data_IF_038719501603
#
_entry.id   IF_038719501603
#
_cell.length_a   1.000
_cell.length_b   1.000
_cell.length_c   1.000
_cell.angle_alpha   90.00
_cell.angle_beta   90.00
_cell.angle_gamma   90.00
#
_symmetry.space_group_name_H-M   'P 1'
#
loop_
_entity.id
_entity.type
_entity.pdbx_description
1 polymer ?
#
# COMPACT_ATOMS: atom_id res chain seq x y z
N UNK A 1 -0.38 3.85 -13.56
CA UNK A 1 0.68 3.72 -13.88
C UNK A 1 0.91 2.33 -12.95
N UNK A 2 1.39 0.99 -13.11
CA UNK A 2 1.11 -0.22 -12.46
C UNK A 2 2.95 0.06 -12.16
N UNK A 3 2.98 0.05 -11.08
CA UNK A 3 3.77 -0.10 -9.68
C UNK A 3 4.26 -1.32 -10.20
N UNK A 4 6.10 -1.11 -11.32
CA UNK A 4 7.07 -2.19 -10.89
C UNK A 4 7.46 -2.30 -9.65
N UNK A 5 7.72 -4.09 -8.89
CA UNK A 5 8.20 -4.01 -7.73
C UNK A 5 9.20 -3.60 -7.42
N UNK A 6 10.50 -3.13 -8.32
CA UNK A 6 11.22 -2.34 -8.10
C UNK A 6 11.16 -0.90 -8.43
N UNK A 7 10.40 -0.23 -8.23
CA UNK A 7 10.54 0.73 -8.27
C UNK A 7 10.34 1.86 -6.55
N UNK A 8 10.56 3.28 -6.25
CA UNK A 8 10.89 3.54 -5.16
C UNK A 8 9.02 3.63 -4.21
N UNK A 9 8.94 3.74 -2.64
CA UNK A 9 7.76 3.56 -3.08
C UNK A 9 7.36 4.54 -2.16
N UNK A 10 6.32 5.72 -3.40
CA UNK A 10 5.57 6.40 -3.06
C UNK A 10 5.58 6.95 -1.99
N UNK A 11 5.40 6.89 -0.28
CA UNK A 11 5.13 6.93 0.56
C UNK A 11 6.27 7.60 1.50
N UNK A 12 7.29 8.25 0.26
CA UNK A 12 8.58 8.50 0.80
C UNK A 12 9.62 8.09 1.82
N UNK A 13 9.73 6.55 1.74
CA UNK A 13 10.25 5.26 2.54
C UNK A 13 11.28 5.10 1.57
N UNK A 14 12.25 4.52 1.78
CA UNK A 14 13.44 4.25 0.68
C UNK A 14 13.90 2.77 0.63
N UNK A 15 12.14 2.29 0.78
CA UNK A 15 12.29 0.85 0.72
C UNK A 15 11.84 0.94 -1.05
N UNK A 16 12.02 -0.67 -1.73
CA UNK A 16 10.95 -0.48 -2.63
C UNK A 16 9.63 -0.71 -2.25
N UNK A 17 8.85 -0.21 -3.28
CA UNK A 17 7.52 -0.59 -3.07
C UNK A 17 7.25 -1.99 -2.50
N UNK A 18 7.51 -3.01 -3.43
CA UNK A 18 7.06 -4.49 -2.73
C UNK A 18 7.26 -4.90 -1.67
N UNK A 19 8.58 -3.86 -1.14
CA UNK A 19 9.13 -4.44 0.77
C UNK A 19 8.39 -3.52 1.26
N UNK A 20 7.85 -2.31 1.08
CA UNK A 20 7.15 -1.41 1.49
C UNK A 20 5.39 -1.47 1.71
N UNK A 21 5.17 -0.46 1.08
CA UNK A 21 3.59 -0.64 1.13
C UNK A 21 2.77 -1.70 -0.13
N UNK A 22 3.41 -1.92 -0.70
CA UNK A 22 3.07 -3.38 -1.67
C UNK A 22 2.97 -4.12 -1.30
N UNK A 23 3.55 -4.50 -0.07
CA UNK A 23 3.16 -5.94 0.95
C UNK A 23 1.88 -5.91 1.17
N UNK A 24 1.29 -4.43 1.93
CA UNK A 24 0.18 -4.75 2.93
C UNK A 24 -0.84 -4.77 1.48
N UNK A 25 -0.51 -4.19 0.29
CA UNK A 25 -1.60 -3.98 -0.71
C UNK A 25 -1.78 -5.44 -1.20
N UNK A 26 -0.93 -6.17 -1.64
CA UNK A 26 -0.92 -7.56 -2.39
C UNK A 26 -1.30 -8.61 -0.96
N UNK A 27 -0.85 -8.38 0.36
CA UNK A 27 -1.79 -9.37 1.26
C UNK A 27 -3.54 -9.02 1.24
N UNK A 28 -3.68 -7.37 0.85
CA UNK A 28 -5.25 -6.98 1.07
C UNK A 28 -6.04 -7.63 -0.34
N UNK A 29 -5.43 -7.83 -1.71
CA UNK A 29 -5.62 -8.33 -2.81
C UNK A 29 -6.05 -9.80 -2.85
N UNK A 30 -5.12 -10.45 -2.09
CA UNK A 30 -5.11 -12.14 -1.88
C UNK A 30 -6.25 -12.57 -1.10
N UNK A 31 -6.10 -11.51 0.29
CA UNK A 31 -6.78 -12.01 1.51
C UNK A 31 -8.26 -11.28 1.99
N UNK A 32 -7.68 -9.68 1.65
CA UNK A 32 -9.48 -9.03 1.77
C UNK A 32 -9.12 -8.40 3.25
N UNK A 33 -7.71 -8.47 3.91
CA UNK A 33 -7.09 -8.16 4.70
C UNK A 33 -6.24 -7.34 5.09
N UNK A 34 -6.62 -6.27 5.71
CA UNK A 34 -5.16 -4.91 5.54
C UNK A 34 -4.59 -5.49 7.11
N UNK A 35 -3.56 -5.45 6.41
CA UNK A 35 -2.39 -6.15 7.48
C UNK A 35 -1.44 -5.08 8.42
N UNK A 36 -1.60 -3.84 7.76
CA UNK A 36 -0.83 -2.48 8.14
C UNK A 36 -0.38 -2.73 9.96
N UNK A 37 0.58 -2.77 10.48
CA UNK A 37 1.04 -3.38 11.63
C UNK A 37 0.18 -1.48 12.20
N UNK A 38 0.84 -1.04 11.93
CA UNK A 38 0.86 0.52 13.31
C UNK A 38 -0.21 1.39 12.26
N UNK A 39 -1.04 2.35 12.93
CA UNK A 39 -1.40 3.74 12.37
C UNK A 39 -0.89 4.17 11.05
N UNK A 40 0.57 4.87 11.33
CA UNK A 40 1.50 5.37 10.38
C UNK A 40 1.82 4.37 9.09
N UNK A 41 1.71 3.08 9.49
CA UNK A 41 2.05 2.16 8.03
C UNK A 41 0.56 2.13 7.21
N UNK A 42 -0.58 2.17 8.00
CA UNK A 42 -1.26 2.12 7.74
C UNK A 42 -1.82 3.47 6.81
N UNK A 43 -1.48 4.81 6.95
CA UNK A 43 -1.75 6.02 6.68
C UNK A 43 -0.42 6.25 5.42
N UNK A 44 0.60 6.20 5.42
CA UNK A 44 1.19 5.61 4.45
C UNK A 44 0.77 4.58 3.60
N UNK A 45 0.34 3.84 3.58
CA UNK A 45 -0.08 2.90 2.33
C UNK A 45 -1.53 3.33 1.72
N UNK A 46 -2.00 3.83 2.49
CA UNK A 46 -3.28 4.55 1.77
C UNK A 46 -2.75 6.00 1.07
N UNK A 47 -1.78 6.54 1.49
CA UNK A 47 -0.85 7.80 0.33
C UNK A 47 -0.63 6.66 -1.02
N UNK A 48 0.10 5.69 -0.46
CA UNK A 48 0.52 5.06 -2.12
C UNK A 48 -0.36 4.65 -2.86
N UNK A 49 -1.69 3.92 -2.01
CA UNK A 49 -2.53 3.60 -2.84
C UNK A 49 -3.22 4.52 -3.35
N UNK A 50 -3.24 6.09 -2.95
CA UNK A 50 -3.94 7.13 -3.61
C UNK A 50 -2.81 7.85 -5.05
N UNK A 51 -2.19 7.49 -5.04
CA UNK A 51 -0.97 7.70 -5.94
C UNK A 51 -1.04 6.75 -7.07
N UNK A 52 -1.06 5.48 -6.29
CA UNK A 52 -1.04 4.53 -7.80
C UNK A 52 -2.69 3.68 -8.34
N UNK A 53 -3.74 4.54 -7.72
CA UNK A 53 -5.37 4.60 -7.95
C UNK A 53 -5.66 3.27 -7.66
N UNK A 54 -5.06 2.66 -6.47
CA UNK A 54 -5.62 1.04 -5.80
C UNK A 54 -6.82 1.67 -5.20
N UNK A 55 -8.48 2.18 -5.66
CA UNK A 55 -9.21 2.00 -4.98
C UNK A 55 -9.98 0.99 -4.31
N UNK A 56 -9.73 -0.43 -4.63
CA UNK A 56 -9.83 -1.08 -3.62
C UNK A 56 -9.64 -1.38 -2.24
N UNK A 57 -8.14 -1.21 -2.07
CA UNK A 57 -7.33 -0.94 -1.01
C UNK A 57 -7.59 0.08 0.17
N UNK A 58 -8.24 1.46 -0.52
CA UNK A 58 -8.92 2.64 0.14
C UNK A 58 -9.81 2.48 0.72
N UNK A 59 -10.80 2.19 -0.22
CA UNK A 59 -12.43 1.86 0.46
C UNK A 59 -12.18 1.01 1.39
N UNK A 60 -11.48 -0.32 1.35
CA UNK A 60 -11.37 -0.88 2.53
C UNK A 60 -10.77 -0.76 3.90
N UNK A 61 -10.09 0.01 3.54
CA UNK A 61 -8.97 0.52 4.59
C UNK A 61 -9.76 1.90 5.41
N UNK A 62 -11.11 2.29 4.93
CA UNK A 62 -12.15 2.86 5.48
C UNK A 62 -12.84 2.93 7.15
N UNK A 63 -13.02 3.50 8.29
CA UNK A 63 -13.54 3.11 8.83
C UNK A 63 -15.03 4.09 9.31
#
# INVERSE_FOLDING_TARGET
>A
MNPDARTPCPCGHPQLYAACCGRWHAAHAQSGTLTAPTPEALMRSRYSAFVLDLRPYLLASWH
#
